data_IF_418853391070
#
_entry.id   IF_418853391070
#
_cell.length_a   1.000
_cell.length_b   1.000
_cell.length_c   1.000
_cell.angle_alpha   90.00
_cell.angle_beta   90.00
_cell.angle_gamma   90.00
#
_symmetry.space_group_name_H-M   'P 1'
#
loop_
_entity.id
_entity.type
_entity.pdbx_description
1 polymer ?
#
# COMPACT_ATOMS: atom_id res chain seq x y z
N UNK A 1 -31.16 16.42 -0.26
CA UNK A 1 -30.20 16.92 -0.82
C UNK A 1 -28.80 16.58 -1.29
N UNK A 2 -28.37 15.36 0.23
CA UNK A 2 -26.85 15.09 -0.38
C UNK A 2 -26.88 14.23 -1.35
N UNK A 3 -28.13 13.20 -1.75
CA UNK A 3 -27.96 12.35 -2.85
C UNK A 3 -27.24 13.41 -4.22
N UNK A 4 -27.95 14.17 -4.01
CA UNK A 4 -28.15 14.94 -6.21
C UNK A 4 -26.49 16.11 -5.45
N UNK A 5 -25.91 16.04 -4.27
CA UNK A 5 -24.90 16.79 -4.03
C UNK A 5 -23.49 15.86 -4.67
N UNK A 6 -23.91 14.94 -3.99
CA UNK A 6 -22.87 13.47 -4.30
C UNK A 6 -22.57 13.28 -5.51
N UNK A 7 -23.76 12.69 -6.47
CA UNK A 7 -23.91 12.38 -7.37
C UNK A 7 -23.16 13.38 -8.37
N UNK A 8 -23.25 14.76 -8.05
CA UNK A 8 -22.84 16.28 -9.00
C UNK A 8 -21.05 15.96 -8.45
N UNK A 9 -20.36 15.21 -7.77
CA UNK A 9 -19.11 14.81 -7.33
C UNK A 9 -18.82 13.98 -7.35
N UNK A 10 -19.36 13.17 -8.57
CA UNK A 10 -18.49 11.87 -9.72
C UNK A 10 -18.96 10.91 -8.83
N UNK A 11 -19.61 11.00 -7.39
CA UNK A 11 -19.81 10.02 -6.61
C UNK A 11 -21.41 8.45 -6.65
N UNK A 12 -21.14 7.43 -7.07
CA UNK A 12 -22.13 6.40 -6.77
C UNK A 12 -22.39 6.11 -5.14
N UNK A 13 -23.63 5.22 -5.73
CA UNK A 13 -24.13 4.42 -4.54
C UNK A 13 -22.82 3.07 -4.13
N UNK A 14 -22.19 2.90 -5.12
CA UNK A 14 -20.67 1.71 -4.62
C UNK A 14 -19.51 2.22 -4.15
N UNK A 15 -19.79 3.99 -4.32
CA UNK A 15 -18.07 4.15 -4.09
C UNK A 15 -17.91 4.31 -2.60
N UNK A 16 -16.32 4.41 -2.34
CA UNK A 16 -16.08 4.73 -1.07
C UNK A 16 -14.88 5.97 -0.49
N UNK A 17 -15.40 6.66 0.33
CA UNK A 17 -14.38 7.68 0.41
C UNK A 17 -13.59 6.94 1.69
N UNK A 18 -12.70 7.57 1.31
CA UNK A 18 -10.63 7.19 2.10
C UNK A 18 -10.26 8.42 2.13
N UNK A 19 -9.62 8.48 3.56
CA UNK A 19 -8.69 9.65 3.89
C UNK A 19 -7.81 10.21 3.31
N UNK A 20 -7.36 11.02 3.26
CA UNK A 20 -6.47 11.27 1.98
C UNK A 20 -4.93 10.65 2.62
N UNK A 21 -5.07 10.98 3.71
CA UNK A 21 -3.64 10.95 4.97
C UNK A 21 -3.35 9.05 4.61
N UNK A 22 -4.36 8.73 5.16
CA UNK A 22 -4.30 7.29 5.03
C UNK A 22 -3.48 6.68 3.37
N UNK A 23 -4.19 6.86 2.79
CA UNK A 23 -4.17 6.60 1.30
C UNK A 23 -2.38 7.15 1.24
N UNK A 24 -1.99 8.59 1.48
CA UNK A 24 -1.02 9.13 1.12
C UNK A 24 0.06 8.04 2.07
N UNK A 25 -0.16 7.44 3.41
CA UNK A 25 0.74 6.55 4.09
C UNK A 25 0.87 5.36 3.51
N UNK A 26 -0.17 4.61 2.81
CA UNK A 26 -0.31 3.51 2.05
C UNK A 26 1.01 3.18 1.10
N UNK A 27 1.08 4.46 0.40
CA UNK A 27 1.62 4.46 -0.77
C UNK A 27 2.62 5.06 -0.44
N UNK A 28 3.19 5.29 0.43
CA UNK A 28 4.72 5.54 1.66
C UNK A 28 4.94 3.71 1.61
N UNK A 29 4.26 3.10 2.07
CA UNK A 29 4.50 1.79 2.61
C UNK A 29 5.15 1.09 0.90
N UNK A 30 3.72 1.18 -0.11
CA UNK A 30 4.60 0.05 -1.26
C UNK A 30 5.47 1.28 -1.79
N UNK A 31 5.90 2.04 -1.60
CA UNK A 31 7.07 2.93 -1.94
C UNK A 31 8.55 1.94 -1.37
N UNK A 32 8.33 2.04 -0.22
CA UNK A 32 9.28 1.31 0.50
C UNK A 32 9.46 -0.27 0.24
N UNK A 33 8.24 -1.06 0.39
CA UNK A 33 8.60 -2.66 -0.08
C UNK A 33 9.11 -2.19 -1.81
N UNK A 34 8.86 -1.59 -2.67
CA UNK A 34 9.44 -1.26 -3.99
C UNK A 34 10.51 -1.26 -3.86
N UNK A 35 11.04 -0.35 -3.14
CA UNK A 35 12.60 -0.25 -3.44
C UNK A 35 13.40 -1.25 -2.73
N UNK A 36 12.84 -2.55 -1.80
CA UNK A 36 13.33 -2.97 -1.50
C UNK A 36 12.94 -4.86 -2.10
N UNK A 37 12.24 -4.77 -2.59
CA UNK A 37 12.41 -5.50 -4.08
C UNK A 37 13.54 -5.67 -4.98
N UNK A 38 13.37 -3.99 -5.55
CA UNK A 38 14.28 -3.57 -6.80
C UNK A 38 15.86 -3.75 -5.89
N UNK A 39 16.13 -3.74 -4.19
CA UNK A 39 17.26 -4.38 -3.58
C UNK A 39 17.69 -5.86 -3.62
N UNK A 40 16.90 -6.46 -3.72
CA UNK A 40 16.68 -7.78 -3.45
C UNK A 40 17.52 -8.29 -4.62
N UNK A 41 16.71 -7.60 -5.49
CA UNK A 41 16.75 -8.67 -7.20
C UNK A 41 18.44 -7.50 -7.90
N UNK A 42 18.77 -6.69 -7.07
CA UNK A 42 20.39 -6.34 -7.49
C UNK A 42 20.93 -6.96 -6.49
N UNK A 43 20.98 -7.50 -5.38
CA UNK A 43 21.70 -7.85 -4.79
C UNK A 43 22.48 -9.37 -4.78
N UNK A 44 20.89 -10.09 -4.97
CA UNK A 44 20.98 -11.71 -5.62
C UNK A 44 21.57 -11.81 -6.64
N UNK A 45 21.48 -10.60 -8.14
CA UNK A 45 21.83 -10.67 -9.25
C UNK A 45 23.32 -10.43 -9.46
N UNK A 46 24.08 -10.08 -7.91
CA UNK A 46 25.72 -9.73 -7.73
C UNK A 46 26.12 -11.65 -6.47
N UNK A 47 25.40 -11.83 -5.70
CA UNK A 47 25.44 -12.73 -5.50
C UNK A 47 24.49 -14.00 -5.03
N UNK A 48 24.08 -15.08 -5.22
CA UNK A 48 22.94 -16.09 -4.07
C UNK A 48 23.61 -17.32 -3.18
N UNK A 49 24.51 -16.45 -2.55
CA UNK A 49 24.97 -18.03 -1.77
C UNK A 49 23.59 -17.97 -0.14
N UNK A 50 23.47 -19.19 0.69
CA UNK A 50 22.51 -19.08 1.13
C UNK A 50 22.76 -18.27 2.00
N UNK A 51 23.46 -17.33 2.41
CA UNK A 51 24.12 -16.33 3.65
C UNK A 51 23.29 -15.06 2.68
N UNK A 52 23.26 -14.95 1.75
CA UNK A 52 22.45 -13.53 0.63
C UNK A 52 21.22 -13.79 1.03
N UNK A 53 21.03 -15.14 0.45
CA UNK A 53 19.00 -15.18 0.01
C UNK A 53 19.07 -14.78 1.64
N UNK A 54 19.30 -15.52 2.58
CA UNK A 54 18.74 -14.94 3.58
C UNK A 54 18.62 -13.72 4.36
N UNK A 55 20.03 -12.88 3.81
CA UNK A 55 19.98 -11.41 3.95
C UNK A 55 19.19 -10.42 3.19
N UNK A 56 19.02 -11.09 2.53
CA UNK A 56 17.37 -10.58 1.17
C UNK A 56 16.21 -10.50 1.81
N UNK A 57 16.03 -12.36 1.82
CA UNK A 57 14.89 -12.66 2.83
C UNK A 57 14.32 -11.35 3.94
N UNK A 58 15.54 -11.66 4.81
CA UNK A 58 14.96 -10.58 6.48
C UNK A 58 14.80 -9.23 6.13
N UNK A 59 15.60 -8.52 5.05
CA UNK A 59 15.41 -7.53 4.39
C UNK A 59 14.01 -6.87 3.42
N UNK A 60 13.82 -7.98 2.64
CA UNK A 60 12.12 -7.88 2.41
C UNK A 60 11.01 -8.30 3.38
N UNK A 61 10.94 -9.02 4.15
CA UNK A 61 10.24 -9.44 5.02
C UNK A 61 10.20 -8.07 6.54
N UNK A 62 11.57 -7.25 6.48
CA UNK A 62 11.17 -6.31 7.13
C UNK A 62 10.15 -5.47 6.63
N UNK A 63 10.30 -5.19 4.89
CA UNK A 63 9.79 -4.10 4.15
C UNK A 63 8.24 -4.31 4.30
N UNK A 64 8.04 -5.97 3.86
CA UNK A 64 6.97 -5.91 3.86
C UNK A 64 6.07 -6.13 5.10
N UNK A 65 6.54 -5.88 6.34
CA UNK A 65 5.58 -6.40 7.26
C UNK A 65 4.74 -5.11 7.63
N UNK A 66 5.15 -3.88 7.27
CA UNK A 66 4.52 -2.83 7.58
C UNK A 66 3.24 -2.63 6.62
N UNK A 67 2.85 -2.73 5.80
CA UNK A 67 2.36 -3.12 4.40
C UNK A 67 1.47 -4.10 5.29
N UNK A 68 1.51 -5.20 5.57
CA UNK A 68 1.07 -6.09 5.79
C UNK A 68 -0.10 -5.75 7.04
N UNK A 69 0.45 -5.39 7.50
CA UNK A 69 -0.30 -4.57 9.18
C UNK A 69 -1.50 -3.61 8.48
N UNK A 70 -0.59 -3.31 7.69
CA UNK A 70 -1.28 -2.08 7.25
C UNK A 70 -3.40 -2.32 7.08
N UNK A 71 -4.01 -0.80 7.24
CA UNK A 71 -5.57 -1.18 7.08
C UNK A 71 -6.13 0.33 6.53
N UNK A 72 -6.80 -0.12 5.17
CA UNK A 72 -7.46 1.15 4.73
C UNK A 72 -8.97 0.50 5.28
N UNK A 73 -9.59 1.74 5.76
CA UNK A 73 -10.87 2.21 6.48
C UNK A 73 -11.98 2.70 5.47
N UNK A 74 -12.48 2.30 4.51
CA UNK A 74 -13.28 2.71 3.08
C UNK A 74 -14.61 3.13 4.18
N UNK A 75 -15.06 4.40 4.42
CA UNK A 75 -16.39 4.42 4.66
C UNK A 75 -17.15 4.69 3.43
N UNK A 76 -18.47 3.97 3.66
CA UNK A 76 -19.72 3.91 2.75
C UNK A 76 -19.98 5.28 2.84
N UNK A 77 -19.81 6.20 1.24
CA UNK A 77 -20.95 7.13 1.05
C UNK A 77 -22.40 7.41 1.47
N UNK A 78 -22.14 7.69 2.78
CA UNK A 78 -23.69 7.62 3.36
C UNK A 78 -24.28 8.47 3.13
N UNK A 79 -25.31 8.50 2.37
CA UNK A 79 -26.21 9.60 1.87
C UNK A 79 -27.56 10.18 3.09
N UNK A 80 -27.18 11.03 3.54
CA UNK A 80 -28.49 11.65 4.33
C UNK A 80 -29.25 11.96 3.65
#
# INVERSE_FOLDING_TARGET
MARKLAQSHGLDDNDVIIDRVALEELQGLLYCLQAAVEDVERDLAASSTAQDVSEALAWLMENAEPLAAARLEPRMATLI
#
